data_IF_002983544779
#
_entry.id   IF_002983544779
#
_cell.length_a   1.000
_cell.length_b   1.000
_cell.length_c   1.000
_cell.angle_alpha   90.00
_cell.angle_beta   90.00
_cell.angle_gamma   90.00
#
_symmetry.space_group_name_H-M   'P 1'
#
loop_
_entity.id
_entity.type
_entity.pdbx_description
1 polymer ?
#
# COMPACT_ATOMS: atom_id res chain seq x y z
N UNK A 1 7.06 -0.60 -11.40
CA UNK A 1 8.65 0.31 -10.73
C UNK A 1 8.13 1.78 -11.49
N UNK A 2 7.73 1.82 -12.46
CA UNK A 2 6.98 3.10 -12.90
C UNK A 2 5.95 3.68 -12.15
N UNK A 3 4.66 3.01 -11.85
CA UNK A 3 4.11 3.75 -10.90
C UNK A 3 4.91 4.03 -9.38
N UNK A 4 5.50 3.05 -9.06
CA UNK A 4 6.45 3.88 -7.52
C UNK A 4 7.65 5.12 -7.81
N UNK A 5 7.81 5.24 -8.98
CA UNK A 5 8.89 6.65 -9.22
C UNK A 5 7.84 7.57 -9.69
N UNK A 6 6.91 7.66 -10.03
CA UNK A 6 5.80 8.51 -9.90
C UNK A 6 4.86 9.10 -8.77
N UNK A 7 5.01 8.33 -7.51
CA UNK A 7 4.11 8.51 -6.48
C UNK A 7 5.27 9.52 -5.05
N UNK A 8 4.88 9.80 -4.02
CA UNK A 8 5.63 10.12 -2.97
C UNK A 8 5.58 8.94 -1.98
N UNK A 9 4.53 8.02 -2.50
CA UNK A 9 4.93 7.31 -0.88
C UNK A 9 4.30 5.58 -1.57
N UNK A 10 4.72 4.50 -0.71
CA UNK A 10 4.12 3.11 -1.26
C UNK A 10 3.29 2.44 0.22
N UNK A 11 2.44 2.51 0.14
CA UNK A 11 1.35 2.05 1.12
C UNK A 11 1.13 0.60 0.99
N UNK A 12 1.96 -0.46 2.15
CA UNK A 12 1.27 -2.08 2.10
C UNK A 12 0.55 -1.90 3.77
N UNK A 13 -0.25 -3.05 4.03
CA UNK A 13 -0.43 -3.50 5.34
C UNK A 13 1.33 -4.74 6.03
N UNK A 14 1.35 -4.91 7.31
CA UNK A 14 1.72 -5.59 7.69
C UNK A 14 1.89 -6.85 7.20
N UNK A 15 0.81 -7.29 7.06
CA UNK A 15 0.65 -8.70 6.45
C UNK A 15 1.10 -8.57 5.19
N UNK A 16 1.96 -7.97 4.01
CA UNK A 16 2.59 -8.36 2.93
C UNK A 16 4.03 -8.47 3.05
N UNK A 17 4.66 -7.37 4.13
CA UNK A 17 5.95 -8.09 4.70
C UNK A 17 6.17 -8.93 5.62
N UNK A 18 4.93 -9.34 6.38
CA UNK A 18 5.27 -10.71 6.72
C UNK A 18 5.10 -11.74 5.91
N UNK A 19 4.42 -11.83 4.90
CA UNK A 19 4.35 -12.88 3.56
C UNK A 19 5.68 -12.65 2.39
N UNK A 20 5.70 -11.28 2.37
CA UNK A 20 7.00 -11.23 1.05
C UNK A 20 7.98 -10.98 1.42
N UNK A 21 8.03 -10.05 2.69
CA UNK A 21 9.49 -9.38 3.23
C UNK A 21 9.99 -8.47 1.72
N UNK A 22 9.41 -7.44 1.19
CA UNK A 22 9.75 -6.33 0.06
C UNK A 22 10.69 -5.75 0.18
N UNK A 23 10.85 -5.11 -0.82
CA UNK A 23 11.93 -4.04 -1.02
C UNK A 23 11.29 -2.68 -1.18
N UNK A 24 9.75 -2.92 -1.75
CA UNK A 24 9.23 -1.59 -2.16
C UNK A 24 9.99 -0.42 -2.61
N UNK A 25 11.18 -0.88 -3.45
CA UNK A 25 12.09 0.07 -4.00
C UNK A 25 11.74 -0.01 -5.52
N UNK A 26 11.72 1.26 -6.42
CA UNK A 26 11.99 1.83 -7.79
C UNK A 26 13.22 1.20 -7.97
N UNK A 27 13.13 -0.17 -9.18
CA UNK A 27 14.48 -0.80 -9.42
C UNK A 27 14.56 -0.80 -11.10
N UNK A 28 13.74 0.45 -11.72
CA UNK A 28 14.31 1.15 -12.90
C UNK A 28 15.65 1.23 -13.06
N UNK A 29 16.77 0.83 -14.37
CA UNK A 29 18.19 1.99 -14.37
C UNK A 29 17.89 3.06 -14.37
N UNK A 30 18.30 3.77 -13.50
CA UNK A 30 18.86 4.90 -13.49
C UNK A 30 17.17 6.05 -12.78
N UNK A 31 16.86 4.87 -12.08
CA UNK A 31 15.55 5.43 -11.40
C UNK A 31 15.81 4.97 -9.89
N UNK A 32 17.27 5.24 -9.36
CA UNK A 32 16.87 4.30 -7.88
C UNK A 32 16.57 5.72 -6.97
N UNK A 33 17.03 6.80 -7.22
CA UNK A 33 16.53 7.71 -6.53
C UNK A 33 15.18 8.18 -6.35
N UNK A 34 14.25 7.17 -7.15
CA UNK A 34 12.75 8.01 -7.26
C UNK A 34 12.05 7.12 -6.66
N UNK A 35 12.79 6.41 -5.28
CA UNK A 35 12.05 5.49 -4.23
C UNK A 35 11.36 6.08 -3.82
N UNK A 36 9.47 5.74 -3.64
CA UNK A 36 8.77 6.57 -2.98
C UNK A 36 8.93 6.27 -1.30
N UNK A 37 8.64 7.29 -0.44
CA UNK A 37 8.51 6.58 1.33
C UNK A 37 7.74 5.63 1.30
N UNK A 38 7.99 4.76 2.07
CA UNK A 38 7.85 3.13 2.02
C UNK A 38 6.84 3.09 3.45
N UNK A 39 5.61 3.00 3.02
CA UNK A 39 4.83 3.33 4.40
C UNK A 39 4.13 1.96 4.19
N UNK A 40 4.12 1.50 6.05
CA UNK A 40 3.40 0.14 6.54
C UNK A 40 2.22 0.17 7.58
N UNK A 41 1.18 0.13 7.36
CA UNK A 41 -0.04 0.00 8.08
C UNK A 41 0.29 -0.84 8.83
N UNK A 42 1.05 -0.79 10.35
CA UNK A 42 1.07 -1.79 11.29
C UNK A 42 0.43 -1.73 12.86
N UNK A 43 -0.79 -1.70 12.93
CA UNK A 43 -1.56 -1.13 14.23
C UNK A 43 -0.48 -1.56 15.54
N UNK A 44 0.19 -2.75 16.19
CA UNK A 44 1.03 -3.58 17.03
C UNK A 44 1.99 -3.10 16.64
N UNK A 45 2.77 -2.85 15.49
CA UNK A 45 4.73 -2.86 15.50
C UNK A 45 4.98 -4.24 14.68
N UNK A 46 4.44 -5.44 14.65
CA UNK A 46 4.45 -6.91 14.53
C UNK A 46 5.03 -6.87 13.06
N UNK A 47 5.96 -5.95 12.86
CA UNK A 47 6.71 -5.66 11.62
C UNK A 47 8.39 -6.56 12.07
N UNK A 48 9.11 -7.29 11.45
CA UNK A 48 10.40 -7.98 12.27
C UNK A 48 11.47 -6.74 11.93
N UNK A 49 12.29 -6.71 13.30
CA UNK A 49 13.26 -5.96 13.31
C UNK A 49 14.06 -6.54 12.13
N UNK A 50 14.25 -7.41 11.58
CA UNK A 50 15.22 -7.82 10.69
C UNK A 50 14.58 -8.16 9.28
N UNK A 51 13.44 -7.15 8.93
CA UNK A 51 13.29 -7.42 8.01
C UNK A 51 13.88 -6.06 6.53
N UNK A 52 13.53 -6.87 5.36
CA UNK A 52 14.56 -5.91 4.61
C UNK A 52 14.06 -4.22 4.45
N UNK A 53 12.64 -3.99 4.41
CA UNK A 53 12.45 -2.73 5.19
C UNK A 53 12.84 -2.03 6.27
N UNK A 54 12.93 -2.68 7.20
CA UNK A 54 13.75 -2.14 8.71
C UNK A 54 15.05 -2.23 8.14
N UNK A 55 15.76 -2.92 7.50
CA UNK A 55 17.24 -2.89 7.60
C UNK A 55 18.18 -1.61 6.40
N UNK A 56 16.70 -1.31 5.43
CA UNK A 56 17.25 -0.58 4.69
C UNK A 56 16.88 0.94 5.00
N UNK A 57 16.05 1.00 5.98
CA UNK A 57 15.58 2.46 6.48
C UNK A 57 16.29 3.60 6.14
N UNK A 58 17.54 3.41 6.60
CA UNK A 58 18.75 4.45 6.19
C UNK A 58 18.60 5.08 5.13
N UNK A 59 18.37 3.85 3.80
CA UNK A 59 18.57 4.42 2.37
C UNK A 59 17.40 4.90 2.13
N UNK A 60 16.37 4.61 1.88
CA UNK A 60 15.01 4.91 1.69
C UNK A 60 14.37 4.90 2.61
N UNK A 61 13.38 5.57 2.77
CA UNK A 61 12.77 6.04 4.26
C UNK A 61 11.30 5.33 4.81
N UNK A 62 11.35 4.54 5.40
CA UNK A 62 10.03 3.65 6.25
C UNK A 62 9.39 4.58 7.36
N UNK A 63 8.32 4.46 6.77
CA UNK A 63 7.10 5.01 7.94
C UNK A 63 6.07 3.96 8.43
N UNK A 64 6.48 3.67 9.58
CA UNK A 64 4.95 2.54 10.30
C UNK A 64 3.88 3.61 11.04
N UNK A 65 2.88 3.27 10.25
CA UNK A 65 1.64 4.15 11.03
C UNK A 65 1.27 2.87 11.60
N UNK A 66 1.16 3.00 13.21
CA UNK A 66 0.36 2.58 14.25
C UNK A 66 -0.91 2.92 15.19
N UNK A 67 -0.83 1.99 15.90
CA UNK A 67 -1.76 2.73 17.26
C UNK A 67 -1.55 2.86 18.48
N UNK A 68 -1.89 3.36 19.14
CA UNK A 68 -1.91 3.28 20.61
C UNK A 68 -1.56 2.13 21.31
N UNK A 69 -1.58 1.18 20.86
CA UNK A 69 -1.81 -0.60 21.35
C UNK A 69 -0.27 -0.92 20.76
N UNK A 70 0.55 -0.41 20.23
CA UNK A 70 1.41 -0.76 20.04
C UNK A 70 2.52 -0.56 21.23
N UNK A 71 3.62 -1.94 20.92
CA UNK A 71 4.80 -1.70 22.45
C UNK A 71 5.95 -0.54 22.37
N UNK A 72 5.97 0.17 22.93
CA UNK A 72 6.86 1.04 23.18
C UNK A 72 8.16 0.94 23.12
N UNK A 73 9.09 -0.78 23.54
CA UNK A 73 9.63 -0.98 23.81
C UNK A 73 10.15 -1.56 22.12
N UNK A 74 9.38 -2.12 21.56
CA UNK A 74 9.37 -2.19 19.73
C UNK A 74 9.39 -0.72 19.05
N UNK A 75 8.76 0.26 19.34
CA UNK A 75 8.69 1.54 18.76
C UNK A 75 9.88 1.91 18.96
N UNK A 76 10.57 1.74 20.00
CA UNK A 76 12.33 2.80 20.58
C UNK A 76 12.94 1.93 19.38
N UNK A 77 13.17 0.36 19.25
CA UNK A 77 13.56 -0.22 18.74
C UNK A 77 13.73 -0.22 17.16
N UNK A 78 12.58 -0.12 16.86
CA UNK A 78 12.24 0.74 15.48
C UNK A 78 12.68 1.67 14.76
N UNK A 79 12.58 2.93 15.67
CA UNK A 79 13.58 4.32 15.61
C UNK A 79 15.10 4.55 15.57
N UNK A 80 15.50 3.62 17.08
CA UNK A 80 16.69 3.66 16.76
C UNK A 80 17.41 2.91 15.08
N UNK A 81 16.75 1.92 14.75
CA UNK A 81 17.09 1.48 13.03
C UNK A 81 17.04 2.63 11.85
N UNK A 82 16.23 3.53 12.38
CA UNK A 82 16.15 5.11 11.06
C UNK A 82 14.30 4.51 10.71
N UNK A 83 13.73 4.08 11.04
CA UNK A 83 12.27 4.08 10.89
C UNK A 83 11.56 5.27 11.65
N UNK A 84 10.54 5.92 10.70
CA UNK A 84 9.86 7.24 11.27
C UNK A 84 8.47 6.05 12.03
N UNK A 85 8.39 5.56 13.04
CA UNK A 85 6.91 5.84 13.92
C UNK A 85 5.90 6.33 14.08
N UNK A 86 4.95 6.68 13.53
CA UNK A 86 3.50 7.33 13.56
C UNK A 86 2.25 7.16 13.86
N UNK A 87 2.15 7.39 15.19
CA UNK A 87 0.56 6.97 15.86
C UNK A 87 -0.61 7.67 15.22
N UNK A 88 -1.34 6.75 14.69
CA UNK A 88 -2.44 6.83 14.43
C UNK A 88 -3.54 6.88 15.17
N UNK A 89 -5.31 7.09 14.83
CA UNK A 89 -6.10 6.44 15.50
C UNK A 89 -6.55 5.42 15.52
N UNK A 90 -7.04 4.65 16.17
CA UNK A 90 -7.55 3.05 16.26
C UNK A 90 -8.73 2.98 15.70
N UNK A 91 -9.30 2.43 14.84
CA UNK A 91 -10.74 1.72 14.76
C UNK A 91 -11.85 0.72 15.83
N UNK A 92 -12.38 0.80 15.40
CA UNK A 92 -13.17 0.19 16.99
C UNK A 92 -12.54 -1.29 16.94
N UNK A 93 -11.94 -1.82 15.77
CA UNK A 93 -11.41 -3.22 15.33
C UNK A 93 -10.07 -3.20 15.77
N UNK A 94 -9.36 -1.90 16.06
CA UNK A 94 -8.23 -2.15 16.75
C UNK A 94 -7.21 -1.89 15.72
N UNK A 95 -7.11 -1.53 14.27
CA UNK A 95 -7.18 -1.19 13.20
C UNK A 95 -6.50 0.28 12.98
N UNK A 96 -5.40 0.76 12.20
CA UNK A 96 -5.12 1.90 11.87
C UNK A 96 -6.40 2.38 11.20
N UNK A 97 -6.67 3.50 11.25
CA UNK A 97 -7.92 4.80 10.86
C UNK A 97 -7.26 4.91 9.40
N UNK A 98 -7.75 4.81 8.07
CA UNK A 98 -7.37 5.15 7.25
C UNK A 98 -7.44 6.13 6.87
N UNK A 99 -8.44 7.29 7.50
CA UNK A 99 -8.60 8.67 6.97
C UNK A 99 -7.35 9.17 8.00
N UNK A 100 -7.63 9.14 9.28
CA UNK A 100 -6.29 9.84 10.12
C UNK A 100 -4.71 9.31 9.54
N UNK A 101 -4.26 8.23 9.28
CA UNK A 101 -3.14 7.67 8.22
C UNK A 101 -2.91 8.38 7.08
N UNK A 102 -3.91 8.53 6.28
CA UNK A 102 -3.41 9.48 5.23
C UNK A 102 -3.90 10.74 5.15
N UNK A 103 -4.51 11.46 6.68
CA UNK A 103 -4.10 13.14 7.34
C UNK A 103 -2.65 12.89 7.58
N UNK A 104 -1.96 12.30 8.22
CA UNK A 104 -0.70 12.48 8.66
C UNK A 104 0.18 12.45 7.65
N UNK A 105 -0.29 10.93 6.32
CA UNK A 105 0.58 11.24 5.13
C UNK A 105 0.84 12.91 4.51
N UNK A 106 -0.63 13.09 4.46
CA UNK A 106 -0.90 14.44 3.82
C UNK A 106 0.40 15.62 4.50
N UNK A 107 -0.12 15.89 5.81
CA UNK A 107 0.39 16.66 6.65
C UNK A 107 2.33 16.82 6.33
N UNK A 108 2.83 15.68 6.13
CA UNK A 108 4.01 15.56 5.91
C UNK A 108 4.51 15.39 4.62
N UNK A 109 3.76 16.20 3.53
CA UNK A 109 3.77 16.44 2.45
C UNK A 109 3.82 15.64 1.48
N UNK A 110 3.13 14.07 1.54
CA UNK A 110 2.90 12.89 0.58
C UNK A 110 1.51 13.32 0.16
N UNK A 111 1.36 13.56 -1.36
CA UNK A 111 0.23 13.89 -2.05
C UNK A 111 -0.70 12.75 -3.37
N UNK A 112 0.52 11.90 -3.12
CA UNK A 112 0.35 10.94 -4.28
C UNK A 112 0.31 9.30 -3.29
N UNK A 113 -0.08 8.21 -2.74
CA UNK A 113 0.14 7.04 -2.43
C UNK A 113 -0.30 6.25 -3.19
N UNK A 114 0.51 4.99 -3.66
CA UNK A 114 0.21 3.97 -4.13
C UNK A 114 -0.06 2.95 -3.28
N UNK A 115 -1.21 2.00 -3.28
CA UNK A 115 -1.69 1.19 -2.37
C UNK A 115 -1.06 -0.08 -3.29
N UNK A 116 -0.12 -0.69 -2.82
CA UNK A 116 0.50 -2.04 -3.98
C UNK A 116 0.40 -3.06 -3.00
N UNK A 117 -0.03 -3.21 -2.04
CA UNK A 117 -0.20 -4.71 -0.85
C UNK A 117 -1.66 -5.02 -0.54
N UNK A 118 -1.30 -6.42 -0.24
CA UNK A 118 -2.29 -7.22 -0.14
C UNK A 118 -3.86 -7.04 0.00
N UNK A 119 -5.05 -7.59 -0.53
CA UNK A 119 -6.26 -8.14 -0.55
C UNK A 119 -7.10 -7.28 0.01
N UNK A 120 -6.32 -7.46 1.77
CA UNK A 120 -7.17 -6.64 2.55
C UNK A 120 -6.71 -5.12 2.41
N UNK A 121 -6.09 -4.31 2.31
CA UNK A 121 -5.88 -3.33 2.61
C UNK A 121 -6.42 -2.62 0.70
N UNK A 122 -6.23 -3.35 0.02
CA UNK A 122 -7.16 -2.78 -0.91
C UNK A 122 -8.90 -2.67 -1.09
N UNK A 123 -9.41 -3.64 -0.71
CA UNK A 123 -10.66 -3.88 0.37
C UNK A 123 -10.52 -3.01 1.11
N UNK A 124 -9.96 -2.51 2.10
CA UNK A 124 -10.02 -1.21 2.96
C UNK A 124 -10.45 0.12 2.39
N UNK A 125 -9.83 0.40 1.67
CA UNK A 125 -9.30 1.45 0.92
C UNK A 125 -10.86 2.00 0.19
N UNK A 126 -11.43 0.82 -0.72
CA UNK A 126 -12.53 1.07 -1.87
C UNK A 126 -13.48 0.51 -0.93
N UNK A 127 -13.44 0.35 0.48
CA UNK A 127 -15.12 0.30 1.34
C UNK A 127 -14.97 1.57 1.82
N UNK A 128 -13.73 2.27 2.22
CA UNK A 128 -13.41 3.40 3.33
C UNK A 128 -14.11 4.74 1.84
N UNK A 129 -13.99 4.15 0.73
CA UNK A 129 -14.19 5.34 -0.12
C UNK A 129 -12.88 6.21 -0.60
N UNK A 130 -11.54 5.66 -0.11
CA UNK A 130 -10.15 6.54 0.01
C UNK A 130 -9.53 6.14 -1.66
N UNK A 131 -10.09 5.63 -2.58
CA UNK A 131 -9.81 5.28 -3.64
C UNK A 131 -10.04 6.45 -5.03
N UNK A 132 -8.77 6.99 -5.54
CA UNK A 132 -9.44 7.85 -6.70
C UNK A 132 -8.81 7.53 -8.01
N UNK A 133 -7.92 6.42 -7.78
CA UNK A 133 -7.40 5.81 -9.38
C UNK A 133 -7.16 4.58 -8.62
N UNK A 134 -7.76 3.21 -9.84
CA UNK A 134 -7.72 2.04 -9.73
C UNK A 134 -6.61 1.50 -10.79
N UNK A 135 -5.71 1.05 -11.05
CA UNK A 135 -4.84 0.35 -12.47
C UNK A 135 -5.13 -0.95 -11.94
N UNK A 136 -5.95 -1.75 -12.25
CA UNK A 136 -6.22 -3.52 -12.83
C UNK A 136 -5.30 -3.99 -13.54
N UNK A 137 -4.37 -4.79 -13.26
CA UNK A 137 -3.47 -5.94 -14.22
C UNK A 137 -4.34 -6.82 -14.24
N UNK A 138 -4.64 -7.86 -15.12
CA UNK A 138 -4.76 -9.10 -14.95
C UNK A 138 -4.01 -10.00 -16.70
N UNK A 139 -3.60 -11.06 -15.78
CA UNK A 139 -3.03 -12.35 -16.88
C UNK A 139 -4.21 -12.99 -17.37
N UNK A 140 -3.73 -13.72 -18.54
CA UNK A 140 -5.16 -14.47 -19.45
C UNK A 140 -5.51 -15.96 -18.16
N UNK A 141 -4.77 -16.09 -17.35
CA UNK A 141 -5.11 -17.35 -16.57
C UNK A 141 -5.61 -17.24 -15.44
N UNK A 142 -6.22 -18.40 -14.95
CA UNK A 142 -7.04 -18.32 -13.63
C UNK A 142 -6.09 -19.44 -12.54
N UNK A 143 -5.89 -18.65 -11.45
CA UNK A 143 -5.09 -18.89 -10.42
C UNK A 143 -5.57 -20.23 -10.26
N UNK A 144 -7.21 -20.22 -10.14
CA UNK A 144 -8.04 -21.84 -9.43
C UNK A 144 -8.31 -21.61 -8.24
N UNK A 145 -8.68 -22.67 -7.66
CA UNK A 145 -9.57 -22.44 -6.16
C UNK A 145 -8.53 -21.87 -4.95
N UNK A 146 -7.17 -22.14 -4.97
CA UNK A 146 -6.18 -22.07 -3.99
C UNK A 146 -5.58 -20.25 -4.43
N UNK A 147 -6.17 -19.72 -5.32
CA UNK A 147 -5.92 -18.26 -5.70
C UNK A 147 -6.30 -17.57 -4.39
N UNK A 148 -5.68 -15.97 -4.39
CA UNK A 148 -5.74 -15.09 -3.18
C UNK A 148 -6.50 -14.24 -4.00
N UNK A 149 -8.15 -13.90 -3.82
CA UNK A 149 -8.89 -12.84 -4.19
C UNK A 149 -8.35 -11.60 -4.12
N UNK A 150 -8.23 -11.08 -4.99
CA UNK A 150 -7.58 -9.77 -5.50
C UNK A 150 -7.68 -8.55 -4.33
N UNK A 151 -9.05 -8.42 -3.86
CA UNK A 151 -9.39 -7.28 -3.09
C UNK A 151 -10.42 -8.29 -1.75
N UNK A 152 -9.62 -9.20 -1.43
CA UNK A 152 -10.46 -10.06 -0.08
C UNK A 152 -11.54 -10.91 -0.13
N UNK A 153 -12.11 -10.93 -1.53
CA UNK A 153 -13.41 -11.24 -1.57
C UNK A 153 -14.59 -10.27 -1.36
N UNK A 154 -14.03 -8.87 -1.87
CA UNK A 154 -14.79 -7.88 -2.63
C UNK A 154 -14.72 -8.02 -4.21
N UNK A 155 -15.88 -7.98 -4.52
CA UNK A 155 -16.09 -8.32 -6.28
C UNK A 155 -15.19 -7.28 -6.88
N UNK A 156 -14.39 -7.44 -7.86
CA UNK A 156 -13.46 -6.42 -8.92
C UNK A 156 -14.71 -5.61 -9.63
N UNK A 157 -15.83 -6.28 -9.69
CA UNK A 157 -16.99 -5.28 -10.46
C UNK A 157 -17.14 -4.09 -9.12
N UNK A 158 -16.79 -3.88 -8.60
CA UNK A 158 -16.93 -2.82 -7.56
C UNK A 158 -16.42 -1.60 -7.96
N UNK A 159 -15.11 -1.80 -8.71
CA UNK A 159 -14.51 -1.10 -9.39
C UNK A 159 -15.31 -0.65 -10.97
N UNK A 160 -15.50 -1.93 -11.72
CA UNK A 160 -14.88 -2.37 -13.16
C UNK A 160 -16.84 -1.33 -13.19
N UNK A 161 -17.39 -1.82 -12.58
CA UNK A 161 -19.19 -1.61 -12.93
C UNK A 161 -19.76 -1.00 -12.44
N UNK A 162 -18.57 -0.34 -11.51
CA UNK A 162 -19.55 0.92 -9.90
C UNK A 162 -19.72 2.29 -10.59
N UNK A 163 -20.76 3.32 -10.55
CA UNK A 163 -20.87 4.25 -10.88
C UNK A 163 -19.68 5.45 -10.11
N UNK A 164 -19.25 4.57 -9.18
CA UNK A 164 -18.38 5.40 -8.84
C UNK A 164 -16.81 5.87 -9.14
N UNK A 165 -16.92 5.04 -9.91
CA UNK A 165 -15.67 5.07 -11.14
C UNK A 165 -15.89 4.69 -12.64
N UNK A 166 -14.88 5.37 -13.25
CA UNK A 166 -15.30 5.08 -14.86
C UNK A 166 -13.75 4.71 -15.80
N UNK A 167 -13.54 3.98 -16.56
CA UNK A 167 -12.58 3.65 -16.94
C UNK A 167 -11.93 5.12 -17.92
N UNK A 168 -10.75 5.21 -17.66
CA UNK A 168 -9.61 6.12 -18.37
C UNK A 168 -8.65 5.71 -19.48
N UNK A 169 -9.36 5.83 -20.66
CA UNK A 169 -8.71 5.42 -22.01
C UNK A 169 -8.76 3.78 -21.86
N UNK A 170 -8.42 3.68 -23.37
CA UNK A 170 -8.24 2.30 -23.41
C UNK A 170 -8.26 1.26 -22.51
N UNK A 171 -8.15 -0.66 -22.89
CA UNK A 171 -7.51 -1.54 -22.18
C UNK A 171 -6.26 -1.19 -22.94
N UNK A 172 -4.64 -1.32 -22.05
CA UNK A 172 -3.52 -1.74 -22.76
C UNK A 172 -3.20 -2.74 -22.96
N UNK A 173 -2.68 -3.13 -23.74
CA UNK A 173 -2.01 -5.18 -23.56
C UNK A 173 -0.30 -4.94 -23.14
N UNK A 174 0.36 -5.12 -22.69
CA UNK A 174 1.30 -5.96 -21.82
C UNK A 174 1.85 -6.95 -21.85
N UNK A 175 2.33 -7.17 -23.07
CA UNK A 175 2.28 -8.91 -23.23
C UNK A 175 1.60 -9.77 -23.79
N UNK A 176 1.54 -10.16 -22.62
CA UNK A 176 0.01 -11.28 -22.72
C UNK A 176 -0.94 -10.85 -21.86
N UNK A 177 -0.73 -9.74 -20.77
CA UNK A 177 -1.60 -9.13 -19.91
C UNK A 177 -2.10 -8.14 -20.29
N UNK A 178 -3.28 -7.82 -19.50
CA UNK A 178 -4.28 -6.33 -19.73
C UNK A 178 -4.17 -5.45 -18.59
N UNK A 179 -3.92 -4.32 -18.96
CA UNK A 179 -3.75 -3.14 -17.85
C UNK A 179 -4.94 -2.35 -18.54
N UNK A 180 -5.76 -1.30 -17.16
CA UNK A 180 -6.99 -0.96 -17.17
C UNK A 180 -6.99 -0.15 -16.35
N UNK A 181 -7.19 1.12 -16.46
CA UNK A 181 -6.65 2.72 -15.30
C UNK A 181 -8.46 3.13 -14.89
N UNK A 182 -8.98 3.03 -13.84
CA UNK A 182 -10.27 3.60 -13.43
C UNK A 182 -10.02 4.48 -12.64
N UNK A 183 -10.56 5.67 -12.78
CA UNK A 183 -10.38 6.95 -11.95
C UNK A 183 -12.03 7.02 -11.41
N UNK A 184 -12.19 7.32 -10.30
CA UNK A 184 -12.97 8.20 -9.66
C UNK A 184 -14.32 9.08 -10.38
N UNK A 185 -15.49 9.13 -10.24
CA UNK A 185 -15.93 9.84 -11.02
C UNK A 185 -16.87 10.71 -9.37
N UNK A 186 -16.35 12.47 -9.71
CA UNK A 186 -16.81 13.52 -9.03
C UNK A 186 -18.01 14.13 -9.12
#
# INVERSE_FOLDING_TARGET
>A
HLLRAEVDAILVGVSTVLADDPDLTCRLPGMADRSPVRVVSDSKLSIPLASRLVASANDVPVWIMTTNAADPAIRTALQAKGVLVIECLATDDGKVNLDDMLAKLAERGVSHVLAEGGAHMAKALVEADLVDEAVLLQAPGNIGPQGLAAMAGLPLDTIRASARFRQRGETETLGPDWLAKYVRVR
#
